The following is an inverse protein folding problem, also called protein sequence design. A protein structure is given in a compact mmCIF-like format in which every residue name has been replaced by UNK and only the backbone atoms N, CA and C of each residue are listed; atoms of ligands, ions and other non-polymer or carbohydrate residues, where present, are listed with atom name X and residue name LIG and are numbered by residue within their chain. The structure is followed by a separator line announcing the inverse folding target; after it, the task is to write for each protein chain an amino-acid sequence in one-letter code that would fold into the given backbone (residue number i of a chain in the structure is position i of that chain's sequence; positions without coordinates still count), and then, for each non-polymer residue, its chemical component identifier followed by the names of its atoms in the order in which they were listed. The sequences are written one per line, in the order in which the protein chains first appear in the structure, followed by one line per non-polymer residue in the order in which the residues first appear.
data_IF_138054763235
#
_entry.id   IF_138054763235
#
_cell.length_a   1.000
_cell.length_b   1.000
_cell.length_c   1.000
_cell.angle_alpha   90.00
_cell.angle_beta   90.00
_cell.angle_gamma   90.00
#
_symmetry.space_group_name_H-M   'P 1'
#
loop_
_entity.id
_entity.type
_entity.pdbx_description
1 polymer ?
#
# COMPACT_ATOMS: atom_id res chain seq x y z
N UNK A 1 -3.43 -1.61 -4.96
CA UNK A 1 -3.19 -0.68 -3.85
C UNK A 1 -2.17 -1.41 -2.76
N UNK A 2 -1.37 -0.95 -1.71
CA UNK A 2 -0.18 -1.26 -1.07
C UNK A 2 -1.17 -1.91 -0.11
N UNK A 3 -2.35 -1.93 0.17
CA UNK A 3 -3.42 -2.42 1.05
C UNK A 3 -3.46 -3.75 0.72
N UNK A 4 -3.43 -4.41 -0.34
CA UNK A 4 -3.51 -5.40 -0.81
C UNK A 4 -2.84 -6.49 -0.20
N UNK A 5 -1.41 -6.23 -0.62
CA UNK A 5 -0.86 -6.46 0.42
C UNK A 5 -0.68 -7.41 1.45
N UNK A 6 -1.36 -6.58 2.70
CA UNK A 6 -1.24 -6.79 4.02
C UNK A 6 -3.01 -6.94 4.59
N UNK A 7 -3.88 -7.36 3.65
CA UNK A 7 -5.40 -7.63 3.95
C UNK A 7 -5.76 -8.64 4.60
N UNK A 8 -5.15 -9.43 3.93
CA UNK A 8 -5.08 -10.99 4.89
C UNK A 8 -4.42 -11.41 6.00
N UNK A 9 -4.74 -12.38 6.92
CA UNK A 9 -3.68 -12.97 8.04
C UNK A 9 -2.39 -12.93 7.92
N UNK A 10 -1.32 -13.11 8.71
CA UNK A 10 0.07 -13.29 8.28
C UNK A 10 0.04 -13.98 7.74
N UNK A 11 -0.21 -15.38 8.04
CA UNK A 11 0.05 -16.24 6.81
C UNK A 11 -0.25 -16.16 5.22
N UNK A 12 -1.23 -15.33 5.03
CA UNK A 12 -1.84 -15.63 3.67
C UNK A 12 -1.33 -13.97 2.97
N UNK A 13 -0.62 -13.36 3.97
CA UNK A 13 -0.39 -11.90 3.03
C UNK A 13 1.42 -11.87 2.79
N UNK A 14 0.84 -11.58 1.34
CA UNK A 14 2.68 -11.83 0.64
C UNK A 14 3.64 -10.60 1.18
N UNK A 15 3.61 -9.53 1.46
CA UNK A 15 4.02 -8.74 2.55
C UNK A 15 4.94 -9.33 3.68
N UNK A 16 4.03 -10.17 4.48
CA UNK A 16 4.65 -11.34 5.58
C UNK A 16 5.48 -11.90 5.33
N UNK A 17 4.78 -12.94 4.37
CA UNK A 17 5.36 -14.44 3.78
C UNK A 17 6.98 -13.73 3.09
N UNK A 18 7.42 -12.71 2.46
CA UNK A 18 8.68 -12.11 2.00
C UNK A 18 9.54 -11.61 3.18
N UNK A 19 8.84 -10.87 4.09
CA UNK A 19 9.38 -10.30 5.57
C UNK A 19 9.76 -11.42 6.29
N UNK A 20 9.61 -12.88 6.12
CA UNK A 20 9.82 -14.29 7.10
C UNK A 20 10.72 -14.88 5.92
N UNK A 21 10.86 -14.39 4.99
CA UNK A 21 11.81 -15.04 3.77
C UNK A 21 13.57 -14.42 3.98
N UNK A 22 13.26 -12.83 4.98
CA UNK A 22 14.87 -12.25 5.31
C UNK A 22 14.69 -11.54 4.14
N UNK A 23 13.77 -11.05 2.93
CA UNK A 23 13.70 -9.86 2.72
C UNK A 23 13.45 -8.22 2.91
N UNK A 24 13.90 -7.50 2.80
CA UNK A 24 13.37 -6.24 2.89
C UNK A 24 12.01 -5.56 1.74
N UNK A 25 11.18 -5.60 2.92
CA UNK A 25 9.99 -5.29 2.14
C UNK A 25 9.24 -3.50 1.92
N UNK A 26 9.01 -3.26 1.38
CA UNK A 26 8.71 -1.89 0.71
C UNK A 26 7.37 -1.93 0.37
N UNK A 27 6.23 -1.31 0.77
CA UNK A 27 4.90 -1.33 0.04
C UNK A 27 4.56 -0.02 -0.29
N UNK A 28 4.66 0.11 -1.38
CA UNK A 28 4.25 1.53 -2.03
C UNK A 28 2.31 1.83 -2.21
N UNK A 29 1.81 3.09 -1.90
CA UNK A 29 0.37 3.16 -2.27
C UNK A 29 0.39 4.03 -3.44
N UNK A 30 -0.83 4.02 -4.31
CA UNK A 30 -0.85 4.97 -5.15
C UNK A 30 -1.26 5.97 -5.27
N UNK A 31 -1.18 7.22 -6.03
CA UNK A 31 -2.29 8.45 -5.83
C UNK A 31 -3.48 8.21 -5.68
N UNK A 32 -3.95 9.25 -4.82
CA UNK A 32 -5.67 9.05 -4.39
C UNK A 32 -6.20 7.61 -3.15
N UNK A 33 -5.37 7.03 -3.50
CA UNK A 33 -5.63 5.71 -2.20
C UNK A 33 -5.96 6.62 -0.97
N UNK A 34 -6.31 5.92 -0.11
CA UNK A 34 -6.33 5.98 1.32
C UNK A 34 -4.97 6.76 2.00
N UNK A 35 -4.20 6.45 1.55
CA UNK A 35 -2.80 6.63 2.69
C UNK A 35 -2.31 7.38 1.52
N UNK A 36 -2.46 8.02 0.42
CA UNK A 36 -1.67 8.74 -0.48
C UNK A 36 -2.34 10.12 -1.43
N UNK A 37 -3.03 11.02 -0.13
CA UNK A 37 -3.96 11.79 -0.76
C UNK A 37 -3.46 13.50 -0.80
N UNK A 38 -2.21 13.42 -0.67
CA UNK A 38 -1.41 15.09 0.02
C UNK A 38 -1.23 15.58 -1.55
N UNK A 39 -1.76 15.63 -2.47
CA UNK A 39 -0.81 15.91 -4.10
C UNK A 39 -0.90 17.63 -3.81
N UNK A 40 -0.38 18.54 -4.39
CA UNK A 40 -0.15 20.16 -3.83
C UNK A 40 -1.24 20.94 -4.61
N UNK A 41 -1.46 20.38 -5.72
CA UNK A 41 -2.39 20.67 -6.65
C UNK A 41 -3.47 19.94 -7.42
N UNK A 42 -3.83 18.81 -6.51
CA UNK A 42 -5.07 17.97 -7.12
C UNK A 42 -5.48 17.29 -5.69
N UNK A 43 -7.05 17.50 -5.95
CA UNK A 43 -7.73 17.18 -4.62
C UNK A 43 -8.24 15.36 -4.55
N UNK A 44 -7.75 14.54 -4.05
CA UNK A 44 -8.14 13.23 -4.23
C UNK A 44 -9.54 12.92 -4.38
N UNK A 45 -10.60 13.54 -3.72
CA UNK A 45 -11.72 13.65 -3.88
C UNK A 45 -13.09 13.89 -5.49
N UNK A 46 -11.94 15.42 -5.86
CA UNK A 46 -12.62 16.03 -6.87
C UNK A 46 -11.82 15.71 -8.21
N UNK A 47 -10.57 15.38 -8.02
CA UNK A 47 -9.93 15.87 -9.55
C UNK A 47 -9.29 13.93 -9.73
N UNK A 48 -9.79 13.65 -11.03
CA UNK A 48 -9.30 12.50 -11.49
C UNK A 48 -8.08 12.15 -12.25
#
# INVERSE_FOLDING_TARGET
DGMAWVMNGAEQSLAFALADGGFDVWIANSRGTRFSRGHNHLTADTDR
#
